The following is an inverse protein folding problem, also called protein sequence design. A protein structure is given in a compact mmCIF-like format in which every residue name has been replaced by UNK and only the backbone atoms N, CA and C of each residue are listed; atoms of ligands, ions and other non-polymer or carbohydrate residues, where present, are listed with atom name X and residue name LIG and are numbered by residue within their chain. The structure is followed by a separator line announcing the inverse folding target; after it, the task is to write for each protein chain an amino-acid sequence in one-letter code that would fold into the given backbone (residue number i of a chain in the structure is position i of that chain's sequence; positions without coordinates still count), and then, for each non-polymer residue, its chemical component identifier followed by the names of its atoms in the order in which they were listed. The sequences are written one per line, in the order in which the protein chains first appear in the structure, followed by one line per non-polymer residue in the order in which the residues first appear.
data_IF_976598039975
#
_entry.id   IF_976598039975
#
_cell.length_a   1.000
_cell.length_b   1.000
_cell.length_c   1.000
_cell.angle_alpha   90.00
_cell.angle_beta   90.00
_cell.angle_gamma   90.00
#
_symmetry.space_group_name_H-M   'P 1'
#
loop_
_entity.id
_entity.type
_entity.pdbx_description
1 polymer ?
#
# COMPACT_ATOMS: atom_id res chain seq x y z
N UNK A 1 -37.25 -16.53 22.01
CA UNK A 1 -36.31 -16.53 21.14
C UNK A 1 -34.78 -16.92 21.89
N UNK A 2 -34.65 -16.42 22.99
CA UNK A 2 -33.10 -17.11 23.64
C UNK A 2 -33.22 -18.17 24.28
N UNK A 3 -34.40 -18.85 24.78
CA UNK A 3 -34.73 -20.02 24.98
C UNK A 3 -34.88 -20.92 24.18
N UNK A 4 -35.19 -21.36 23.05
CA UNK A 4 -35.36 -21.97 22.06
C UNK A 4 -34.11 -21.89 21.64
N UNK A 5 -33.20 -21.29 21.28
CA UNK A 5 -31.42 -20.88 21.02
C UNK A 5 -31.17 -21.65 22.11
N UNK A 6 -30.93 -21.55 23.26
CA UNK A 6 -30.13 -22.34 24.25
C UNK A 6 -30.51 -24.04 24.65
N UNK A 7 -31.87 -24.20 23.61
CA UNK A 7 -32.26 -25.36 24.49
C UNK A 7 -31.94 -26.20 23.04
N UNK A 8 -31.93 -25.70 21.69
CA UNK A 8 -31.30 -26.26 20.16
C UNK A 8 -30.04 -26.82 20.65
N UNK A 9 -29.25 -26.18 21.12
CA UNK A 9 -27.34 -26.20 21.59
C UNK A 9 -27.25 -26.94 22.92
N UNK A 10 -28.13 -27.70 23.67
CA UNK A 10 -28.00 -28.44 25.07
C UNK A 10 -27.45 -27.57 26.12
N UNK A 11 -28.07 -26.26 26.20
CA UNK A 11 -27.28 -25.36 27.29
C UNK A 11 -28.15 -25.85 28.45
N UNK A 12 -27.09 -25.90 29.43
CA UNK A 12 -27.60 -26.06 30.49
C UNK A 12 -28.16 -25.15 31.96
N UNK A 13 -28.87 -24.01 30.97
CA UNK A 13 -29.00 -22.69 31.19
C UNK A 13 -30.81 -23.25 31.12
N UNK A 14 -31.16 -24.30 30.40
CA UNK A 14 -32.86 -24.64 29.84
C UNK A 14 -32.87 -25.70 30.75
N UNK A 15 -33.85 -25.94 31.29
CA UNK A 15 -34.72 -27.05 32.45
C UNK A 15 -34.43 -28.02 31.04
N UNK A 16 -34.02 -29.50 31.35
CA UNK A 16 -34.33 -30.69 30.68
C UNK A 16 -35.83 -31.01 29.63
N UNK A 17 -36.49 -30.52 30.78
CA UNK A 17 -38.11 -31.19 30.26
C UNK A 17 -38.48 -29.79 29.19
N UNK A 18 -38.26 -28.56 29.69
CA UNK A 18 -38.41 -27.89 28.26
C UNK A 18 -37.16 -27.92 26.81
N UNK A 19 -36.49 -28.65 27.05
CA UNK A 19 -35.32 -28.75 26.31
C UNK A 19 -35.85 -29.91 25.40
N UNK A 20 -36.00 -30.75 25.86
CA UNK A 20 -36.89 -32.33 25.38
C UNK A 20 -38.38 -31.76 24.61
N UNK A 21 -39.12 -31.09 24.93
CA UNK A 21 -39.83 -30.37 24.36
C UNK A 21 -39.67 -29.43 23.15
N UNK A 22 -38.96 -28.79 22.94
CA UNK A 22 -38.14 -27.92 22.22
C UNK A 22 -37.75 -28.79 20.96
N UNK A 23 -36.83 -29.78 21.80
CA UNK A 23 -36.28 -30.82 20.24
C UNK A 23 -37.42 -31.44 19.43
N UNK A 24 -38.85 -31.81 20.26
CA UNK A 24 -39.44 -32.49 20.09
C UNK A 24 -40.21 -31.72 18.68
N UNK A 25 -40.59 -30.36 18.73
CA UNK A 25 -41.34 -29.72 18.10
C UNK A 25 -40.38 -29.54 17.09
N UNK A 26 -38.97 -28.82 17.31
CA UNK A 26 -38.42 -28.51 15.97
C UNK A 26 -38.14 -29.88 15.34
N UNK A 27 -38.02 -31.06 16.10
CA UNK A 27 -37.89 -32.47 14.53
C UNK A 27 -39.43 -32.37 13.86
N UNK A 28 -40.05 -32.18 14.01
CA UNK A 28 -41.28 -32.13 13.87
C UNK A 28 -41.67 -31.24 12.61
N UNK A 29 -40.81 -30.04 12.89
CA UNK A 29 -40.86 -29.01 11.77
C UNK A 29 -39.69 -29.06 10.96
N UNK A 30 -39.50 -30.39 10.56
CA UNK A 30 -37.85 -30.54 9.76
C UNK A 30 -36.55 -29.85 10.05
N UNK A 31 -36.59 -29.15 11.27
CA UNK A 31 -35.65 -28.34 11.58
C UNK A 31 -34.41 -29.37 11.91
N UNK A 32 -33.66 -28.86 11.19
CA UNK A 32 -31.82 -30.03 11.64
C UNK A 32 -30.33 -28.62 11.59
N UNK A 33 -30.22 -28.52 12.51
CA UNK A 33 -28.99 -27.41 12.94
C UNK A 33 -28.09 -28.09 11.98
N UNK A 34 -27.68 -26.51 11.09
CA UNK A 34 -26.57 -26.65 10.28
C UNK A 34 -25.62 -26.65 11.06
N UNK A 35 -24.00 -27.87 10.87
CA UNK A 35 -23.29 -27.87 11.45
C UNK A 35 -22.12 -26.93 11.16
N UNK A 36 -22.13 -26.30 10.25
CA UNK A 36 -21.23 -25.43 9.17
C UNK A 36 -21.50 -24.06 10.18
N UNK A 37 -22.69 -23.89 10.23
CA UNK A 37 -23.60 -22.24 10.82
C UNK A 37 -22.90 -22.55 12.36
N UNK A 38 -23.18 -23.69 13.10
CA UNK A 38 -23.48 -24.00 14.71
C UNK A 38 -21.73 -23.75 14.77
N UNK A 39 -21.10 -24.23 14.29
CA UNK A 39 -19.29 -23.80 14.02
C UNK A 39 -19.16 -22.87 14.15
N UNK A 40 -19.67 -21.77 13.30
CA UNK A 40 -19.24 -20.91 13.08
C UNK A 40 -19.84 -19.91 14.24
N UNK A 41 -21.16 -19.97 14.53
CA UNK A 41 -21.89 -19.46 15.59
C UNK A 41 -21.45 -19.57 17.21
N UNK A 42 -20.29 -21.46 17.37
CA UNK A 42 -19.79 -21.60 18.34
C UNK A 42 -18.53 -20.81 18.09
N UNK A 43 -17.84 -20.31 17.35
CA UNK A 43 -16.63 -19.46 17.13
C UNK A 43 -17.18 -17.91 17.79
N UNK A 44 -18.44 -17.48 17.00
CA UNK A 44 -18.74 -15.96 18.06
C UNK A 44 -18.95 -16.26 18.96
N UNK A 45 -19.32 -16.62 19.72
CA UNK A 45 -19.42 -17.32 21.26
C UNK A 45 -18.55 -17.47 22.35
N UNK A 46 -17.03 -18.05 21.65
CA UNK A 46 -16.17 -18.20 22.18
C UNK A 46 -15.00 -17.35 22.41
N UNK A 47 -15.56 -16.01 22.69
CA UNK A 47 -15.15 -14.50 22.20
C UNK A 47 -15.22 -14.13 23.98
N UNK A 48 -13.97 -14.83 24.92
CA UNK A 48 -13.51 -14.71 25.76
C UNK A 48 -11.90 -14.53 25.20
N UNK A 49 -11.37 -13.59 24.90
CA UNK A 49 -9.81 -12.96 24.27
C UNK A 49 -9.91 -14.33 22.98
N UNK A 50 -10.30 -13.46 21.97
CA UNK A 50 -10.46 -14.02 20.51
C UNK A 50 -8.45 -13.80 20.52
N UNK A 51 -7.42 -14.82 20.32
CA UNK A 51 -6.68 -14.19 19.51
C UNK A 51 -6.45 -13.84 18.23
N UNK A 52 -6.29 -12.99 17.89
CA UNK A 52 -6.00 -11.86 16.70
C UNK A 52 -5.78 -13.00 15.63
N UNK A 53 -6.56 -13.39 13.90
CA UNK A 53 -5.58 -13.79 13.51
C UNK A 53 -4.68 -13.42 12.50
N UNK A 54 -3.39 -14.28 12.71
CA UNK A 54 -2.59 -13.43 12.13
C UNK A 54 -3.19 -13.09 10.45
N UNK A 55 -2.08 -12.10 9.99
CA UNK A 55 -1.81 -11.78 8.53
C UNK A 55 -0.34 -11.72 8.51
N UNK A 56 0.13 -12.47 7.24
CA UNK A 56 1.66 -11.66 6.90
C UNK A 56 2.29 -10.55 6.06
N UNK A 57 2.73 -9.81 6.84
CA UNK A 57 3.36 -8.44 5.95
C UNK A 57 5.02 -9.18 6.04
N UNK A 58 4.61 -9.29 4.20
CA UNK A 58 6.08 -10.48 3.96
C UNK A 58 6.81 -9.04 3.08
N UNK A 59 8.22 -8.68 4.00
CA UNK A 59 9.24 -7.48 3.23
C UNK A 59 10.18 -8.33 2.84
N UNK A 60 10.57 -7.99 1.32
CA UNK A 60 10.98 -9.19 0.37
C UNK A 60 12.14 -8.02 -0.29
N UNK A 61 12.06 -6.79 0.71
CA UNK A 61 13.56 -5.83 0.45
C UNK A 61 14.54 -6.63 0.98
N UNK A 62 15.76 -6.08 0.32
CA UNK A 62 17.29 -6.91 0.94
C UNK A 62 17.57 -6.46 2.33
N UNK A 63 16.82 -5.67 2.87
CA UNK A 63 17.29 -4.59 4.06
C UNK A 63 15.45 -5.52 5.03
N UNK A 64 15.86 -6.05 6.22
CA UNK A 64 15.08 -6.57 6.95
C UNK A 64 14.47 -5.64 7.55
N UNK A 65 15.12 -4.41 8.10
CA UNK A 65 14.34 -2.74 8.63
C UNK A 65 13.97 -2.32 7.31
N UNK A 66 13.53 -2.38 6.14
CA UNK A 66 12.90 -1.11 5.08
C UNK A 66 12.63 0.15 5.37
N UNK A 67 11.21 -0.62 6.53
CA UNK A 67 10.29 0.70 6.64
C UNK A 67 11.10 1.73 7.30
N UNK A 68 11.83 1.02 8.74
CA UNK A 68 12.60 2.04 9.60
C UNK A 68 13.35 3.11 8.91
N UNK A 69 14.13 2.46 7.89
CA UNK A 69 15.37 3.39 7.37
C UNK A 69 14.60 4.39 6.11
N UNK A 70 13.46 3.72 5.65
CA UNK A 70 12.44 4.40 4.64
C UNK A 70 11.65 5.12 4.91
N UNK A 71 11.44 5.85 5.76
CA UNK A 71 9.86 6.60 6.40
C UNK A 71 9.22 6.78 5.25
N UNK A 72 8.68 6.39 3.94
CA UNK A 72 7.93 6.81 3.24
C UNK A 72 7.29 5.61 3.10
N UNK A 73 7.64 4.65 3.52
CA UNK A 73 7.14 3.10 4.07
C UNK A 73 5.93 3.15 5.05
N UNK A 74 6.47 3.77 6.23
CA UNK A 74 5.97 3.49 7.79
C UNK A 74 4.26 4.06 7.43
N UNK A 75 3.56 5.24 6.57
CA UNK A 75 2.39 5.11 6.40
C UNK A 75 1.64 4.11 5.74
N UNK A 76 2.34 3.52 5.00
CA UNK A 76 2.00 2.41 4.35
C UNK A 76 1.38 1.41 5.36
N UNK A 77 2.54 0.87 6.41
CA UNK A 77 2.26 0.14 7.55
C UNK A 77 1.58 0.19 8.42
N UNK A 78 1.22 1.40 9.04
CA UNK A 78 0.74 1.91 10.07
C UNK A 78 -0.67 1.63 9.40
N UNK A 79 -1.25 2.10 8.56
CA UNK A 79 -2.60 2.33 7.84
C UNK A 79 -3.11 1.05 7.69
N UNK A 80 -2.24 -0.09 7.36
CA UNK A 80 -2.57 -1.53 7.39
C UNK A 80 -2.59 -2.15 8.88
N UNK A 81 -1.55 -2.25 10.11
CA UNK A 81 -1.81 -2.55 11.24
C UNK A 81 -3.09 -1.94 11.87
N UNK A 82 -3.63 -0.84 11.60
CA UNK A 82 -4.86 0.01 11.98
C UNK A 82 -6.14 -1.23 11.54
N UNK A 83 -6.03 -0.85 10.09
CA UNK A 83 -7.45 -1.81 9.87
C UNK A 83 -7.25 -3.44 9.76
N UNK A 84 -5.91 -4.09 10.55
CA UNK A 84 -6.38 -5.17 10.81
C UNK A 84 -6.77 -5.57 11.98
N UNK A 85 -6.21 -4.19 12.86
CA UNK A 85 -6.70 -4.53 14.62
C UNK A 85 -8.30 -4.05 14.62
N UNK A 86 -8.60 -3.01 13.54
CA UNK A 86 -10.54 -2.38 13.46
C UNK A 86 -10.95 -3.98 13.09
N UNK A 87 -10.34 -4.91 12.08
CA UNK A 87 -10.81 -6.16 11.70
C UNK A 87 -10.66 -7.38 12.33
N UNK A 88 -10.41 -7.17 13.71
CA UNK A 88 -9.42 -8.51 14.15
C UNK A 88 -8.67 -9.11 14.00
N UNK A 89 -7.50 -8.97 13.14
CA UNK A 89 -6.49 -9.32 13.13
C UNK A 89 -5.20 -8.65 13.46
N UNK A 90 -4.69 -9.49 13.47
CA UNK A 90 -2.87 -9.27 13.35
C UNK A 90 -1.61 -8.62 12.64
N UNK A 91 -1.22 -8.03 12.12
CA UNK A 91 0.06 -7.78 11.25
C UNK A 91 1.31 -8.32 11.52
N UNK A 92 1.87 -9.80 11.23
CA UNK A 92 2.76 -10.24 11.80
C UNK A 92 3.91 -9.95 10.52
N UNK A 93 4.97 -9.79 10.40
CA UNK A 93 6.03 -9.52 9.99
C UNK A 93 6.94 -11.05 9.24
N UNK A 94 7.22 -10.88 8.13
CA UNK A 94 8.19 -11.81 7.69
C UNK A 94 8.97 -11.67 6.60
N UNK A 95 10.19 -11.51 6.85
CA UNK A 95 11.65 -11.52 6.10
C UNK A 95 11.89 -12.38 5.14
N UNK A 96 11.74 -11.99 3.71
CA UNK A 96 11.91 -13.12 2.68
C UNK A 96 13.31 -13.37 2.46
N UNK A 97 14.20 -12.89 2.65
CA UNK A 97 15.46 -12.48 2.35
C UNK A 97 16.37 -12.41 3.43
N UNK A 98 15.92 -12.82 4.87
CA UNK A 98 16.89 -13.79 6.20
C UNK A 98 17.76 -14.81 5.24
N UNK A 99 19.14 -14.90 6.04
CA UNK A 99 19.82 -16.05 5.40
C UNK A 99 19.41 -17.15 6.05
N UNK A 100 19.52 -18.12 4.66
CA UNK A 100 18.82 -19.52 4.52
C UNK A 100 17.09 -19.86 4.75
N UNK A 101 16.63 -18.68 4.23
CA UNK A 101 15.23 -18.69 3.77
C UNK A 101 15.39 -18.96 2.17
N UNK A 102 14.37 -19.55 1.86
CA UNK A 102 13.79 -19.88 0.67
C UNK A 102 12.32 -19.40 0.44
N UNK A 103 11.43 -19.59 -1.00
CA UNK A 103 10.45 -19.24 -1.19
C UNK A 103 9.58 -20.31 -0.29
N UNK A 104 10.15 -21.62 -0.52
CA UNK A 104 9.06 -22.66 -0.19
C UNK A 104 9.73 -23.18 1.28
N UNK A 105 10.53 -22.46 1.87
CA UNK A 105 10.42 -22.68 3.69
C UNK A 105 9.80 -21.44 4.35
N UNK A 106 9.86 -20.27 3.61
CA UNK A 106 8.49 -19.14 3.74
C UNK A 106 6.87 -20.33 3.71
N UNK A 107 6.80 -20.30 2.97
CA UNK A 107 5.57 -20.98 2.12
C UNK A 107 5.09 -22.16 3.29
N UNK A 108 5.51 -22.76 3.28
CA UNK A 108 5.94 -24.05 5.21
C UNK A 108 5.53 -23.27 5.97
N UNK A 109 6.51 -21.85 6.54
CA UNK A 109 6.06 -21.12 8.29
C UNK A 109 5.16 -20.52 8.23
N UNK A 110 4.47 -19.76 6.70
CA UNK A 110 3.28 -19.37 6.73
C UNK A 110 2.18 -20.32 6.94
N UNK A 111 1.84 -21.36 6.39
CA UNK A 111 0.94 -22.41 6.38
C UNK A 111 0.74 -22.88 8.00
N UNK A 112 2.13 -23.48 8.94
CA UNK A 112 2.24 -23.95 9.72
C UNK A 112 1.74 -23.17 11.13
N UNK A 113 1.80 -21.25 10.84
CA UNK A 113 1.53 -20.35 11.57
C UNK A 113 -0.02 -20.35 11.40
N UNK A 114 -0.74 -21.11 10.58
CA UNK A 114 -2.42 -20.87 10.04
C UNK A 114 -2.46 -19.60 9.39
N UNK A 115 -1.41 -18.92 8.45
CA UNK A 115 -1.96 -17.55 8.01
C UNK A 115 -2.37 -17.95 6.57
N UNK A 116 -3.62 -17.25 6.44
CA UNK A 116 -4.40 -17.67 5.48
C UNK A 116 -3.82 -16.11 4.31
N UNK A 117 -3.99 -14.73 4.92
CA UNK A 117 -3.60 -13.87 3.98
C UNK A 117 -2.16 -13.09 4.07
N UNK A 118 -1.54 -13.05 2.83
CA UNK A 118 -0.05 -12.15 2.79
C UNK A 118 0.07 -10.77 1.75
N UNK A 119 0.26 -10.11 2.50
CA UNK A 119 0.41 -8.48 2.44
C UNK A 119 1.88 -8.45 1.79
N UNK A 120 2.07 -8.32 0.71
CA UNK A 120 3.80 -8.00 -0.12
C UNK A 120 3.97 -6.76 0.33
N UNK A 121 4.90 -6.28 1.17
CA UNK A 121 5.29 -5.11 1.49
C UNK A 121 5.39 -4.02 0.24
N UNK A 122 5.44 -2.73 0.34
CA UNK A 122 6.80 -1.85 -1.13
C UNK A 122 7.30 -2.56 -0.84
N UNK A 123 7.97 -2.49 -2.40
CA UNK A 123 9.70 -2.49 -2.24
C UNK A 123 10.66 -1.50 -2.25
N UNK A 124 11.61 -1.18 -1.58
CA UNK A 124 12.31 -0.25 -2.09
C UNK A 124 13.11 0.09 -3.02
N UNK A 125 13.86 -1.14 -3.91
CA UNK A 125 14.14 -0.92 -5.24
C UNK A 125 13.27 -1.33 -5.95
N UNK A 126 13.00 -0.67 -7.44
CA UNK A 126 12.00 -1.24 -8.33
C UNK A 126 12.31 -2.75 -8.80
N UNK A 127 12.94 -3.97 -8.17
CA UNK A 127 13.54 -4.97 -8.89
C UNK A 127 12.57 -6.14 -7.95
N UNK A 128 11.52 -5.77 -7.44
CA UNK A 128 11.39 -7.14 -6.99
C UNK A 128 10.29 -7.89 -7.75
N UNK A 129 10.56 -9.02 -8.35
CA UNK A 129 10.21 -9.63 -9.66
C UNK A 129 9.48 -10.65 -9.50
N UNK A 130 10.40 -11.48 -9.12
CA UNK A 130 9.67 -12.97 -9.33
C UNK A 130 9.78 -13.50 -7.33
N UNK A 131 8.49 -13.55 -6.85
CA UNK A 131 8.26 -14.43 -5.84
C UNK A 131 7.55 -15.67 -6.00
N UNK A 132 8.35 -16.72 -5.53
CA UNK A 132 8.07 -18.44 -5.78
C UNK A 132 7.10 -18.57 -4.79
N UNK A 133 6.45 -18.48 -3.64
CA UNK A 133 5.71 -18.97 -2.79
C UNK A 133 4.65 -19.49 -3.11
N UNK A 134 3.99 -20.78 -2.55
CA UNK A 134 3.08 -21.72 -2.84
C UNK A 134 1.80 -21.19 -2.52
N UNK A 135 1.28 -20.01 -3.79
CA UNK A 135 0.40 -19.03 -3.60
C UNK A 135 -1.13 -19.18 -3.75
N UNK A 136 -1.42 -20.34 -3.80
CA UNK A 136 -2.58 -21.38 -3.90
C UNK A 136 -3.17 -21.42 -2.71
N UNK A 137 -1.99 -21.36 -1.60
CA UNK A 137 -2.49 -21.29 -0.35
C UNK A 137 -3.02 -20.09 0.26
N UNK A 138 -2.98 -18.88 -0.39
CA UNK A 138 -2.58 -17.79 0.72
C UNK A 138 -3.85 -16.53 -0.26
N UNK A 139 -4.67 -15.52 0.42
CA UNK A 139 -5.10 -14.63 -0.23
C UNK A 139 -4.14 -13.58 -0.53
N UNK A 140 -3.93 -13.16 -1.20
CA UNK A 140 -2.27 -12.57 -1.58
C UNK A 140 -2.47 -10.74 -2.50
N UNK A 141 -1.90 -10.30 -1.81
CA UNK A 141 -2.16 -8.68 -1.99
C UNK A 141 -0.98 -7.83 -2.20
N UNK A 142 -0.42 -7.36 -3.06
CA UNK A 142 1.16 -6.62 -3.12
C UNK A 142 0.48 -4.91 -3.11
N UNK A 143 1.72 -3.89 -2.83
CA UNK A 143 1.13 -2.64 -3.00
C UNK A 143 2.13 -2.28 -4.77
N UNK A 144 1.73 -1.13 -4.86
CA UNK A 144 1.95 -0.81 -6.94
C UNK A 144 2.40 -1.92 -7.52
N UNK A 145 3.35 -1.80 -8.28
CA UNK A 145 3.32 -2.57 -9.26
C UNK A 145 5.18 -3.01 -9.21
N UNK A 146 5.54 -3.72 -7.99
CA UNK A 146 7.10 -4.36 -7.75
C UNK A 146 7.16 -5.64 -7.78
N UNK A 147 5.89 -6.21 -7.52
CA UNK A 147 5.80 -7.37 -8.01
C UNK A 147 5.00 -8.49 -9.35
N UNK A 148 6.11 -8.83 -10.11
CA UNK A 148 5.65 -9.28 -11.35
C UNK A 148 5.23 -10.41 -11.98
N UNK A 149 5.67 -11.13 -10.70
CA UNK A 149 5.62 -12.72 -10.85
C UNK A 149 5.18 -13.50 -9.34
N UNK A 150 4.13 -13.59 -9.03
CA UNK A 150 2.60 -13.86 -9.90
C UNK A 150 2.15 -12.42 -10.04
N UNK A 151 1.25 -12.84 -10.95
CA UNK A 151 0.01 -11.56 -10.51
C UNK A 151 -0.96 -11.56 -9.62
N UNK A 152 -0.28 -10.81 -8.32
CA UNK A 152 -0.88 -10.67 -7.07
C UNK A 152 -2.13 -9.72 -7.58
N UNK A 153 -3.30 -9.53 -6.60
CA UNK A 153 -3.94 -8.39 -6.12
C UNK A 153 -3.20 -6.59 -6.11
N UNK A 154 -3.56 -5.81 -6.29
CA UNK A 154 -2.54 -4.53 -6.24
C UNK A 154 -3.64 -3.20 -5.76
N UNK A 155 -2.69 -3.06 -4.85
CA UNK A 155 -3.49 -1.50 -4.25
C UNK A 155 -2.38 -0.69 -4.09
N UNK A 156 -2.85 0.70 -5.22
CA UNK A 156 -1.66 1.51 -5.37
C UNK A 156 -2.17 2.85 -5.24
N UNK A 157 -1.41 4.07 -5.30
CA UNK A 157 -2.08 5.67 -5.79
C UNK A 157 -2.25 5.46 -7.46
N UNK A 158 -3.10 6.32 -7.89
CA UNK A 158 -3.23 6.73 -9.05
C UNK A 158 -2.85 7.72 -9.35
N UNK A 159 -1.56 7.16 -9.93
CA UNK A 159 -0.07 8.51 -10.25
C UNK A 159 -0.39 8.83 -11.49
N UNK A 160 -1.11 8.75 -12.71
CA UNK A 160 -1.63 9.30 -13.33
C UNK A 160 -2.57 10.48 -13.24
N UNK A 161 -3.35 10.21 -12.54
CA UNK A 161 -4.45 11.47 -11.89
C UNK A 161 -3.63 12.30 -10.93
N UNK A 162 -2.99 11.54 -10.23
CA UNK A 162 -2.10 12.50 -9.00
C UNK A 162 -1.01 13.15 -9.74
N UNK A 163 -0.16 13.08 -11.15
CA UNK A 163 0.54 14.23 -12.05
C UNK A 163 -0.63 14.86 -12.62
N UNK A 164 -1.36 14.91 -13.12
CA UNK A 164 -1.94 15.96 -13.77
C UNK A 164 -2.80 16.78 -12.88
N UNK A 165 -3.12 16.13 -11.09
CA UNK A 165 -3.70 17.46 -10.56
C UNK A 165 -2.39 18.36 -9.99
N UNK A 166 -1.14 17.71 -9.80
CA UNK A 166 -0.25 18.31 -9.64
C UNK A 166 -0.22 19.85 -10.78
N UNK A 167 0.31 19.39 -11.70
CA UNK A 167 0.39 19.86 -13.04
C UNK A 167 -0.44 21.02 -12.93
N UNK A 168 -2.20 20.86 -12.93
CA UNK A 168 -3.42 21.79 -12.76
C UNK A 168 -3.04 22.62 -11.37
N UNK A 169 -2.80 22.20 -10.38
CA UNK A 169 -2.72 23.10 -9.48
C UNK A 169 -1.11 23.72 -9.81
N UNK A 170 -0.38 23.59 -9.98
CA UNK A 170 0.82 24.55 -10.17
C UNK A 170 0.73 25.60 -11.50
N UNK A 171 -0.17 25.13 -12.18
CA UNK A 171 -0.61 26.26 -13.25
C UNK A 171 -1.83 27.31 -12.72
N UNK A 172 -2.97 26.58 -11.59
CA UNK A 172 -3.54 27.56 -11.02
C UNK A 172 -2.97 28.69 -10.26
N UNK A 173 -2.11 28.31 -9.72
CA UNK A 173 -0.88 29.35 -8.87
C UNK A 173 0.07 30.43 -9.69
N UNK A 174 -0.23 30.34 -10.77
CA UNK A 174 0.48 31.23 -11.79
C UNK A 174 1.81 30.47 -12.71
N UNK A 175 2.64 29.20 -12.16
CA UNK A 175 3.49 28.82 -12.83
C UNK A 175 3.47 28.29 -14.16
N UNK A 176 4.13 28.57 -15.61
CA UNK A 176 3.86 28.19 -16.74
C UNK A 176 4.77 27.50 -17.14
N UNK A 177 5.97 27.42 -16.73
CA UNK A 177 7.38 26.25 -17.37
C UNK A 177 7.66 25.63 -16.30
N UNK A 178 6.53 24.65 -16.07
CA UNK A 178 6.44 23.28 -15.26
C UNK A 178 7.50 22.09 -15.27
N UNK A 179 9.13 22.15 -15.10
CA UNK A 179 9.91 20.66 -14.75
C UNK A 179 9.26 19.57 -14.08
N UNK A 180 9.54 18.09 -15.00
CA UNK A 180 9.38 17.36 -14.14
C UNK A 180 10.52 16.64 -14.22
N UNK A 181 10.91 16.35 -12.52
CA UNK A 181 12.36 15.98 -12.37
C UNK A 181 11.68 14.52 -11.83
N UNK A 182 12.29 13.46 -12.43
CA UNK A 182 12.04 11.84 -12.11
C UNK A 182 13.41 11.21 -12.17
N UNK A 183 13.49 9.83 -11.12
CA UNK A 183 14.27 9.02 -10.99
C UNK A 183 13.61 8.13 -11.95
N UNK A 184 14.42 7.65 -13.03
CA UNK A 184 13.60 6.08 -13.77
C UNK A 184 13.13 4.88 -12.93
N UNK A 185 13.34 4.66 -11.77
CA UNK A 185 12.67 3.49 -11.30
C UNK A 185 11.57 3.76 -10.73
N UNK A 186 11.39 5.29 -10.50
CA UNK A 186 10.17 5.68 -10.04
C UNK A 186 8.84 6.09 -11.11
N UNK A 187 9.38 6.42 -12.46
CA UNK A 187 8.46 6.04 -13.56
C UNK A 187 8.11 4.58 -13.84
N UNK A 188 9.25 3.61 -14.03
CA UNK A 188 8.62 2.40 -13.92
C UNK A 188 8.35 1.71 -12.59
N UNK A 189 7.94 1.73 -11.62
CA UNK A 189 7.29 1.77 -9.95
C UNK A 189 5.76 2.50 -10.70
N UNK A 190 6.19 3.27 -11.19
CA UNK A 190 4.20 4.01 -11.58
C UNK A 190 3.87 3.34 -12.55
N UNK A 191 4.42 2.44 -13.64
CA UNK A 191 4.13 2.01 -14.85
C UNK A 191 4.11 2.86 -15.70
N UNK A 192 5.02 3.95 -15.92
CA UNK A 192 5.11 5.06 -16.71
C UNK A 192 4.31 6.43 -16.58
N UNK A 193 3.47 6.52 -15.79
CA UNK A 193 2.04 6.50 -15.52
C UNK A 193 2.42 8.29 -15.35
N UNK A 194 3.60 8.75 -14.45
CA UNK A 194 4.32 10.22 -14.27
C UNK A 194 4.43 10.44 -15.81
N UNK A 195 5.32 9.57 -16.10
CA UNK A 195 5.97 10.40 -17.66
C UNK A 195 4.74 10.55 -18.95
N UNK A 196 3.72 9.48 -18.80
CA UNK A 196 2.56 9.85 -19.47
C UNK A 196 2.02 10.81 -19.16
N UNK A 197 1.10 10.89 -18.02
CA UNK A 197 0.82 12.42 -17.95
C UNK A 197 1.69 13.33 -18.16
N UNK A 198 2.69 13.53 -17.76
CA UNK A 198 3.30 14.94 -18.04
C UNK A 198 3.72 14.72 -19.28
N UNK A 199 3.52 14.30 -20.25
CA UNK A 199 3.59 14.31 -21.46
C UNK A 199 2.20 14.56 -22.21
N UNK A 200 1.35 13.64 -21.71
CA UNK A 200 0.03 14.45 -22.37
C UNK A 200 -0.67 16.04 -21.92
N UNK A 201 -0.37 16.27 -20.65
CA UNK A 201 -0.33 18.15 -20.74
C UNK A 201 0.56 18.57 -21.43
N UNK A 202 2.13 18.24 -21.47
CA UNK A 202 2.55 19.41 -22.32
C UNK A 202 1.81 19.73 -24.19
N UNK A 203 0.97 18.31 -24.30
CA UNK A 203 0.37 18.71 -25.49
C UNK A 203 -1.13 19.20 -25.50
N UNK A 204 -1.29 20.52 -24.01
CA UNK A 204 -2.31 20.77 -24.24
C UNK A 204 -1.70 22.11 -23.97
N UNK A 205 -0.56 22.65 -23.84
CA UNK A 205 0.07 24.27 -23.26
C UNK A 205 0.62 24.49 -24.77
N UNK A 206 1.32 25.53 -24.53
CA UNK A 206 1.83 26.52 -25.71
C UNK A 206 3.20 26.47 -25.75
N UNK A 207 3.63 25.89 -27.06
CA UNK A 207 5.00 25.37 -27.32
C UNK A 207 6.25 26.39 -26.41
N UNK A 208 6.08 27.47 -26.23
CA UNK A 208 7.29 28.09 -25.40
C UNK A 208 7.30 27.85 -23.81
N UNK A 209 5.80 27.08 -23.38
CA UNK A 209 6.16 26.32 -21.59
C UNK A 209 6.55 25.25 -21.78
N UNK A 210 6.57 24.42 -23.22
CA UNK A 210 6.79 23.10 -22.64
C UNK A 210 8.27 23.05 -22.40
N UNK A 211 8.73 21.77 -21.54
CA UNK A 211 9.89 21.83 -20.68
C UNK A 211 9.82 20.05 -21.37
N UNK A 212 11.37 19.69 -21.65
CA UNK A 212 11.56 17.97 -22.07
C UNK A 212 12.05 17.61 -20.04
N UNK A 213 11.60 16.81 -19.73
CA UNK A 213 11.47 16.19 -18.55
C UNK A 213 13.04 15.99 -18.30
N UNK A 214 13.26 15.72 -16.79
CA UNK A 214 14.62 15.17 -16.13
C UNK A 214 14.60 14.04 -15.58
N UNK A 215 14.98 13.22 -16.83
CA UNK A 215 14.67 11.40 -16.02
C UNK A 215 16.03 11.34 -15.91
N UNK A 216 16.31 10.52 -14.52
CA UNK A 216 17.58 9.99 -14.35
C UNK A 216 17.80 8.52 -13.61
N UNK A 217 19.13 7.86 -13.97
CA UNK A 217 19.70 6.64 -13.47
C UNK A 217 20.86 7.00 -13.89
N UNK A 218 22.10 6.69 -13.48
CA UNK A 218 22.13 7.30 -12.41
C UNK A 218 22.23 8.66 -12.25
N UNK A 219 22.21 9.48 -10.81
CA UNK A 219 21.81 11.06 -10.16
C UNK A 219 23.14 11.68 -10.84
N UNK A 220 23.05 12.43 -11.68
CA UNK A 220 24.21 13.62 -11.75
C UNK A 220 23.58 14.77 -11.42
N UNK A 221 24.50 15.25 -10.60
CA UNK A 221 24.10 17.20 -10.44
C UNK A 221 24.22 18.17 -11.63
N UNK A 222 25.32 17.48 -11.88
CA UNK A 222 26.10 18.74 -13.14
C UNK A 222 25.08 18.57 -14.13
N UNK A 223 24.29 17.32 -14.77
CA UNK A 223 23.44 17.46 -15.65
C UNK A 223 22.31 18.09 -15.14
N UNK A 224 21.61 17.70 -14.07
CA UNK A 224 20.47 18.46 -13.14
C UNK A 224 20.83 20.55 -13.37
N UNK A 225 22.24 20.80 -13.39
CA UNK A 225 22.55 22.46 -13.05
C UNK A 225 22.08 22.50 -15.03
N UNK A 226 22.80 21.98 -15.37
CA UNK A 226 22.95 22.09 -17.09
C UNK A 226 21.69 21.95 -17.59
N UNK A 227 20.45 20.67 -17.31
CA UNK A 227 19.12 20.85 -17.70
C UNK A 227 18.24 22.06 -17.01
N UNK A 228 18.83 22.70 -15.63
CA UNK A 228 17.82 23.85 -15.31
C UNK A 228 18.19 25.36 -15.70
N UNK A 229 19.50 24.78 -16.37
CA UNK A 229 20.23 26.69 -17.29
C UNK A 229 19.76 26.81 -18.92
N UNK A 230 19.60 25.22 -19.12
CA UNK A 230 18.93 25.15 -20.75
C UNK A 230 17.34 25.34 -20.54
N UNK A 231 16.76 24.39 -19.90
CA UNK A 231 15.53 24.85 -19.80
C UNK A 231 14.56 25.82 -19.06
N UNK A 232 15.28 26.65 -18.36
CA UNK A 232 14.30 27.38 -17.03
C UNK A 232 13.55 26.82 -16.68
N UNK A 233 12.85 26.31 -16.12
CA UNK A 233 11.48 25.98 -15.42
C UNK A 233 11.14 27.20 -14.33
N UNK A 234 10.40 27.36 -14.16
CA UNK A 234 9.70 28.37 -12.75
C UNK A 234 9.46 27.51 -12.00
N UNK A 235 9.12 26.69 -11.83
CA UNK A 235 9.07 25.20 -10.68
C UNK A 235 9.44 23.64 -11.49
N UNK A 236 9.81 22.78 -10.48
CA UNK A 236 10.15 21.62 -10.97
C UNK A 236 9.21 20.98 -9.97
N UNK A 237 8.85 19.89 -10.53
CA UNK A 237 7.69 18.64 -9.86
C UNK A 237 8.83 17.67 -9.80
N UNK A 238 8.68 16.91 -8.35
CA UNK A 238 9.79 15.66 -8.41
C UNK A 238 9.71 15.02 -7.12
N UNK A 239 10.08 13.75 -7.18
CA UNK A 239 10.33 13.11 -6.19
C UNK A 239 11.34 12.63 -5.59
N UNK A 240 11.77 13.93 -5.03
CA UNK A 240 13.32 13.44 -4.25
C UNK A 240 13.31 14.44 -3.22
N UNK A 241 13.75 14.49 -2.03
CA UNK A 241 13.90 14.95 -0.47
C UNK A 241 15.27 16.29 -0.50
N UNK A 242 15.89 15.86 -1.60
CA UNK A 242 17.11 16.65 -1.73
C UNK A 242 17.10 18.02 -2.16
N UNK A 243 15.66 17.50 -3.31
CA UNK A 243 15.65 18.67 -4.35
C UNK A 243 15.91 20.32 -4.21
N UNK A 244 15.23 20.96 -2.89
CA UNK A 244 15.23 22.39 -2.64
C UNK A 244 16.55 22.66 -2.00
N UNK A 245 17.48 21.61 -1.94
CA UNK A 245 19.07 21.81 -1.32
C UNK A 245 19.83 21.81 -2.55
N UNK A 246 19.46 21.29 -3.62
CA UNK A 246 19.83 21.62 -5.22
C UNK A 246 19.62 22.24 -5.90
N UNK A 247 18.37 23.13 -5.67
CA UNK A 247 18.10 24.34 -6.13
C UNK A 247 19.09 25.51 -5.72
N UNK A 248 18.93 25.54 -4.62
CA UNK A 248 20.14 26.41 -3.84
C UNK A 248 21.33 26.41 -4.13
N UNK A 249 22.12 25.14 -4.02
CA UNK A 249 23.20 24.51 -4.81
C UNK A 249 23.78 25.18 -5.95
N UNK A 250 22.72 25.20 -6.64
CA UNK A 250 22.56 26.09 -8.13
C UNK A 250 22.53 27.44 -8.40
N UNK A 251 22.54 28.32 -6.93
CA UNK A 251 22.07 29.55 -7.01
C UNK A 251 20.96 30.59 -7.34
N UNK A 252 19.92 29.12 -6.87
CA UNK A 252 18.65 29.73 -7.07
C UNK A 252 17.84 29.64 -5.86
N UNK A 253 17.37 30.60 -5.38
CA UNK A 253 16.11 30.53 -3.88
C UNK A 253 14.83 30.11 -4.61
N UNK A 254 14.64 29.40 -3.33
CA UNK A 254 13.20 28.65 -3.82
C UNK A 254 12.57 29.49 -2.07
N UNK A 255 10.84 29.89 -2.49
CA UNK A 255 10.79 29.92 -3.85
C UNK A 255 10.97 31.19 -5.04
N UNK A 256 11.96 31.88 -4.26
CA UNK A 256 11.60 33.37 -5.31
C UNK A 256 12.10 33.36 -6.24
N UNK A 257 13.13 32.53 -7.06
CA UNK A 257 14.01 31.98 -8.37
C UNK A 257 13.34 30.88 -9.12
N UNK A 258 12.90 30.16 -8.19
CA UNK A 258 12.20 28.82 -8.56
C UNK A 258 11.02 27.93 -8.12
N UNK A 259 10.01 27.86 -7.85
CA UNK A 259 9.37 26.85 -7.56
C UNK A 259 9.89 25.96 -7.23
N UNK A 260 9.44 24.46 -6.25
CA UNK A 260 9.70 23.06 -5.71
C UNK A 260 8.37 22.65 -5.32
N UNK A 261 8.35 21.62 -5.92
CA UNK A 261 7.12 20.55 -5.27
C UNK A 261 7.20 19.28 -5.48
N UNK A 262 6.84 18.65 -4.40
CA UNK A 262 6.78 17.14 -4.14
C UNK A 262 5.77 16.45 -5.09
N UNK A 263 6.35 14.85 -5.45
CA UNK A 263 4.93 14.43 -6.04
C UNK A 263 4.53 13.30 -4.77
N UNK A 264 4.69 13.47 -3.85
CA UNK A 264 4.31 12.40 -2.92
C UNK A 264 5.24 12.87 -1.26
N UNK A 265 4.33 13.72 -0.85
CA UNK A 265 4.72 14.45 0.76
C UNK A 265 4.70 13.14 2.03
N UNK A 266 3.58 11.89 2.00
CA UNK A 266 3.69 11.06 2.72
C UNK A 266 5.09 10.56 3.05
N UNK A 267 5.23 11.03 4.39
CA UNK A 267 6.60 10.41 5.22
C UNK A 267 7.74 11.55 5.33
N UNK A 268 7.93 12.08 4.06
CA UNK A 268 9.50 12.66 3.86
C UNK A 268 9.49 14.00 3.58
N UNK A 269 8.47 14.26 3.22
CA UNK A 269 8.54 16.21 2.80
C UNK A 269 7.05 16.66 2.81
N UNK A 270 6.73 16.54 4.21
CA UNK A 270 5.26 17.10 4.90
C UNK A 270 4.95 18.58 4.43
N UNK A 271 6.77 19.24 5.05
CA UNK A 271 6.64 20.54 5.07
C UNK A 271 6.59 21.30 3.50
N UNK A 272 6.77 20.63 2.76
CA UNK A 272 6.51 20.98 1.30
C UNK A 272 5.64 21.53 0.67
N UNK A 273 5.24 22.06 -0.41
CA UNK A 273 4.06 22.31 -1.63
C UNK A 273 4.56 20.80 -2.31
N UNK A 274 3.04 20.48 -2.02
CA UNK A 274 2.96 19.16 -3.16
C UNK A 274 1.89 18.06 -3.04
N UNK A 275 1.64 16.61 -3.60
CA UNK A 275 1.22 15.82 -3.43
C UNK A 275 0.72 15.07 -2.37
N UNK A 276 -0.15 15.17 -2.04
CA UNK A 276 -0.48 14.27 -0.62
C UNK A 276 -1.11 12.73 -1.23
N UNK A 277 -0.48 11.47 -1.47
CA UNK A 277 -0.62 10.07 -1.81
C UNK A 277 -1.62 9.53 -1.03
N UNK A 278 -1.83 9.77 0.35
CA UNK A 278 -2.63 8.91 1.31
C UNK A 278 -2.01 7.82 1.33
N UNK A 279 -0.98 7.18 1.90
CA UNK A 279 -0.13 5.89 1.80
C UNK A 279 -0.88 5.29 2.74
N UNK A 280 -1.31 6.10 3.64
CA UNK A 280 -1.64 5.51 5.08
C UNK A 280 -3.01 4.96 5.04
N UNK A 281 -4.14 5.61 4.33
CA UNK A 281 -5.64 4.78 3.72
C UNK A 281 -5.09 3.56 2.61
N UNK A 282 -4.22 3.96 1.89
CA UNK A 282 -3.49 2.95 0.76
C UNK A 282 -3.27 1.48 1.59
N UNK A 283 -2.65 1.84 2.77
CA UNK A 283 -2.18 0.89 3.62
C UNK A 283 -3.39 -0.09 4.82
N UNK A 284 -4.34 1.02 4.36
CA UNK A 284 -5.71 0.42 4.87
C UNK A 284 -6.43 -0.47 4.32
N UNK A 285 -6.35 -0.25 2.66
CA UNK A 285 -7.34 -0.66 1.67
C UNK A 285 -6.14 -1.95 1.34
N UNK A 286 -5.33 -1.86 1.39
CA UNK A 286 -4.64 -3.58 1.30
C UNK A 286 -5.37 -4.60 1.87
N UNK A 287 -5.53 -4.77 3.31
CA UNK A 287 -6.14 -5.65 4.43
C UNK A 287 -7.41 -5.95 3.91
N UNK A 288 -8.24 -4.92 2.72
CA UNK A 288 -9.42 -5.29 2.39
C UNK A 288 -9.78 -5.95 1.33
N UNK A 289 -8.95 -6.25 0.39
CA UNK A 289 -8.39 -6.95 -0.53
C UNK A 289 -8.49 -8.02 -0.01
#
# INVERSE_FOLDING_TARGET
RMTVSCALRHSPRVKRETAERIWAVARGLGYAPDPQLTAAMAGVRATKKKALEPLAWLNANQNARAYHEYRWLVPYREGAEERCAELGYKLDEFWLREQGMTDRRMSSILQHRGIRGVVVCPAVLPEITHLHLDWKHFASVSFEATVLVPHLHRVAPNYHYNILLGLKMLRRIGYRRIGLFLHRQEDRRSRHSYLAGYSFFQTGISADERIDPFIYAPFDKSALFHWLDRVKPDVVLGHHSQLISWMEESGRRVPEDIGVAHLSLDGDCEDWGGLWQHKRRIGAQVVEQ
#
